data_IF_693045382668
#
_entry.id   IF_693045382668
#
_cell.length_a   1.000
_cell.length_b   1.000
_cell.length_c   1.000
_cell.angle_alpha   90.00
_cell.angle_beta   90.00
_cell.angle_gamma   90.00
#
_symmetry.space_group_name_H-M   'P 1'
#
loop_
_entity.id
_entity.type
_entity.pdbx_description
1 polymer ?
2 non-polymer ?
3 non-polymer ?
4 water ?
#
# COMPACT_ATOMS: atom_id res chain seq x y z
N UNK A 1 0.36 -10.89 30.13
CA UNK A 1 -0.41 -11.75 29.25
C UNK A 1 0.50 -12.52 28.32
N UNK A 2 0.07 -13.72 27.92
CA UNK A 2 0.83 -14.50 26.94
C UNK A 2 -0.02 -14.84 25.73
N UNK A 3 0.63 -14.97 24.58
CA UNK A 3 -0.05 -15.57 23.45
C UNK A 3 0.71 -16.80 22.98
N UNK A 4 0.03 -17.65 22.22
CA UNK A 4 0.74 -18.70 21.50
C UNK A 4 1.31 -18.09 20.23
N UNK A 5 2.55 -18.44 19.95
CA UNK A 5 3.20 -18.01 18.72
C UNK A 5 2.57 -18.80 17.57
N UNK A 6 2.27 -18.12 16.45
CA UNK A 6 1.69 -18.85 15.30
C UNK A 6 2.51 -20.07 14.92
N UNK A 7 1.82 -21.14 14.52
CA UNK A 7 2.49 -22.40 14.25
C UNK A 7 3.57 -22.28 13.19
N UNK A 8 3.39 -21.39 12.21
CA UNK A 8 4.39 -21.31 11.14
C UNK A 8 5.67 -20.58 11.56
N UNK A 9 5.62 -19.90 12.71
CA UNK A 9 6.77 -19.13 13.23
C UNK A 9 7.39 -19.80 14.46
N UNK A 10 6.65 -20.73 15.07
CA UNK A 10 7.03 -21.31 16.36
C UNK A 10 8.43 -21.92 16.39
N UNK A 11 8.78 -22.74 15.41
CA UNK A 11 10.09 -23.39 15.44
C UNK A 11 11.24 -22.38 15.43
N UNK A 12 11.15 -21.38 14.56
CA UNK A 12 12.19 -20.38 14.47
C UNK A 12 12.19 -19.48 15.72
N UNK A 13 11.00 -19.10 16.21
CA UNK A 13 10.92 -18.29 17.41
C UNK A 13 11.61 -18.97 18.61
N UNK A 14 11.32 -20.27 18.79
CA UNK A 14 11.96 -21.04 19.86
C UNK A 14 13.48 -21.01 19.70
N UNK A 15 13.94 -21.26 18.47
CA UNK A 15 15.37 -21.35 18.21
C UNK A 15 16.06 -20.00 18.42
N UNK A 16 15.42 -18.92 18.00
CA UNK A 16 16.00 -17.59 18.23
C UNK A 16 16.21 -17.34 19.73
N UNK A 17 15.24 -17.71 20.57
CA UNK A 17 15.39 -17.56 22.01
C UNK A 17 16.52 -18.42 22.57
N UNK A 18 16.69 -19.62 22.03
CA UNK A 18 17.76 -20.51 22.47
C UNK A 18 19.12 -19.92 22.12
N UNK A 19 19.27 -19.47 20.88
CA UNK A 19 20.53 -18.87 20.46
C UNK A 19 20.80 -17.60 21.26
N UNK A 20 19.77 -16.80 21.50
CA UNK A 20 19.94 -15.58 22.29
C UNK A 20 20.52 -15.92 23.67
N UNK A 21 19.95 -16.94 24.33
CA UNK A 21 20.46 -17.35 25.64
C UNK A 21 21.92 -17.79 25.55
N UNK A 22 22.26 -18.56 24.51
CA UNK A 22 23.64 -19.03 24.35
C UNK A 22 24.61 -17.85 24.23
N UNK A 23 24.14 -16.75 23.65
CA UNK A 23 24.95 -15.56 23.45
C UNK A 23 24.84 -14.54 24.58
N UNK A 24 24.01 -14.84 25.58
CA UNK A 24 23.79 -13.92 26.69
C UNK A 24 22.95 -12.71 26.30
N UNK A 25 22.10 -12.87 25.29
CA UNK A 25 21.25 -11.78 24.79
C UNK A 25 19.79 -12.08 25.01
N UNK A 26 18.93 -11.10 24.69
CA UNK A 26 17.49 -11.32 24.67
C UNK A 26 16.93 -10.92 23.33
N UNK A 27 15.86 -11.60 22.90
CA UNK A 27 15.26 -11.35 21.61
C UNK A 27 13.75 -11.33 21.69
N UNK A 28 13.14 -10.57 20.79
CA UNK A 28 11.70 -10.31 20.81
C UNK A 28 11.17 -10.16 19.38
N UNK A 29 9.97 -10.69 19.13
CA UNK A 29 9.25 -10.34 17.91
C UNK A 29 8.63 -8.96 18.17
N UNK A 30 8.70 -8.06 17.19
CA UNK A 30 8.29 -6.67 17.46
C UNK A 30 7.44 -6.04 16.36
N UNK A 31 6.59 -5.10 16.76
CA UNK A 31 6.04 -4.09 15.88
C UNK A 31 4.81 -4.48 15.11
N UNK A 32 4.77 -4.11 13.83
CA UNK A 32 3.64 -4.41 12.97
C UNK A 32 3.33 -5.90 12.91
N UNK A 33 4.37 -6.73 13.00
CA UNK A 33 4.15 -8.18 12.97
C UNK A 33 3.34 -8.64 14.19
N UNK A 34 3.61 -8.02 15.35
CA UNK A 34 2.88 -8.38 16.56
C UNK A 34 1.43 -7.90 16.43
N UNK A 35 1.25 -6.69 15.92
CA UNK A 35 -0.10 -6.20 15.58
C UNK A 35 -0.82 -7.21 14.71
N UNK A 36 -0.18 -7.66 13.63
CA UNK A 36 -0.88 -8.53 12.69
C UNK A 36 -1.17 -9.91 13.29
N UNK A 37 -0.30 -10.41 14.15
CA UNK A 37 -0.61 -11.65 14.87
C UNK A 37 -1.83 -11.45 15.74
N UNK A 38 -1.90 -10.34 16.45
CA UNK A 38 -3.08 -10.04 17.29
C UNK A 38 -4.35 -9.84 16.44
N UNK A 39 -4.18 -9.42 15.19
CA UNK A 39 -5.33 -9.26 14.31
C UNK A 39 -5.67 -10.56 13.56
N UNK A 40 -5.02 -11.66 13.93
CA UNK A 40 -5.39 -12.95 13.38
C UNK A 40 -4.95 -13.18 11.95
N UNK A 41 -3.93 -12.45 11.51
CA UNK A 41 -3.44 -12.57 10.14
C UNK A 41 -2.31 -13.58 10.04
N UNK A 42 -2.26 -14.27 8.91
CA UNK A 42 -1.13 -15.12 8.58
C UNK A 42 0.09 -14.25 8.31
N UNK A 43 1.19 -14.50 9.02
CA UNK A 43 2.37 -13.67 8.87
C UNK A 43 3.59 -14.49 8.42
N UNK A 44 4.25 -14.03 7.37
CA UNK A 44 5.44 -14.71 6.87
C UNK A 44 6.69 -13.86 6.94
N UNK A 45 6.50 -12.59 7.27
CA UNK A 45 7.61 -11.64 7.43
C UNK A 45 7.69 -11.32 8.91
N UNK A 46 8.74 -11.81 9.56
CA UNK A 46 8.87 -11.66 11.00
C UNK A 46 10.06 -10.77 11.35
N UNK A 47 9.80 -9.76 12.17
CA UNK A 47 10.81 -8.81 12.61
C UNK A 47 11.18 -9.07 14.07
N UNK A 48 12.48 -9.20 14.33
CA UNK A 48 13.00 -9.37 15.68
C UNK A 48 13.82 -8.19 16.12
N UNK A 49 13.74 -7.85 17.40
CA UNK A 49 14.68 -6.92 18.01
C UNK A 49 15.51 -7.71 19.02
N UNK A 50 16.81 -7.43 19.00
CA UNK A 50 17.74 -8.10 19.90
C UNK A 50 18.36 -7.06 20.82
N UNK A 51 18.35 -7.35 22.12
CA UNK A 51 19.10 -6.54 23.06
C UNK A 51 20.52 -7.09 23.02
N UNK A 52 21.35 -6.51 22.16
CA UNK A 52 22.67 -7.04 21.88
C UNK A 52 22.90 -7.12 20.37
N UNK A 53 23.92 -7.86 19.98
CA UNK A 53 24.34 -7.89 18.58
C UNK A 53 23.43 -8.74 17.69
N UNK A 54 22.46 -8.09 17.07
CA UNK A 54 21.48 -8.77 16.21
C UNK A 54 22.13 -9.43 15.01
N UNK A 55 23.16 -8.81 14.46
CA UNK A 55 23.82 -9.37 13.29
C UNK A 55 24.48 -10.71 13.64
N UNK A 56 25.12 -10.80 14.79
CA UNK A 56 25.77 -12.05 15.13
C UNK A 56 24.74 -13.14 15.44
N UNK A 57 23.60 -12.77 16.02
CA UNK A 57 22.55 -13.75 16.25
C UNK A 57 22.03 -14.27 14.91
N UNK A 58 21.75 -13.35 13.99
CA UNK A 58 21.24 -13.70 12.67
C UNK A 58 22.22 -14.60 11.92
N UNK A 59 23.51 -14.26 12.01
CA UNK A 59 24.51 -15.04 11.28
C UNK A 59 24.57 -16.48 11.80
N UNK A 60 24.39 -16.65 13.11
CA UNK A 60 24.41 -18.00 13.68
C UNK A 60 23.17 -18.79 13.29
N UNK A 61 22.00 -18.16 13.34
CA UNK A 61 20.79 -18.80 12.88
C UNK A 61 20.93 -19.21 11.41
N UNK A 62 21.48 -18.32 10.60
CA UNK A 62 21.65 -18.59 9.18
C UNK A 62 22.60 -19.77 8.94
N UNK A 63 23.69 -19.81 9.70
CA UNK A 63 24.66 -20.90 9.60
C UNK A 63 23.98 -22.25 9.89
N UNK A 64 23.19 -22.28 10.95
CA UNK A 64 22.53 -23.53 11.32
C UNK A 64 21.53 -23.99 10.26
N UNK A 65 20.91 -23.04 9.56
CA UNK A 65 19.94 -23.39 8.54
C UNK A 65 20.50 -23.44 7.12
N UNK A 66 21.80 -23.15 6.99
CA UNK A 66 22.45 -23.19 5.69
C UNK A 66 21.91 -22.17 4.69
N UNK A 67 21.53 -20.98 5.18
CA UNK A 67 21.03 -19.93 4.28
C UNK A 67 21.93 -18.71 4.24
N UNK A 68 21.83 -17.95 3.15
CA UNK A 68 22.54 -16.69 3.02
C UNK A 68 21.97 -15.69 4.03
N UNK A 69 22.83 -14.77 4.47
CA UNK A 69 22.38 -13.70 5.34
C UNK A 69 22.95 -12.38 4.81
N UNK A 70 22.16 -11.32 4.93
CA UNK A 70 22.53 -9.99 4.50
C UNK A 70 22.72 -9.06 5.68
N UNK A 71 23.97 -8.81 6.08
CA UNK A 71 24.24 -7.92 7.21
C UNK A 71 24.34 -6.45 6.81
N UNK A 72 23.94 -5.58 7.72
CA UNK A 72 24.04 -4.15 7.53
C UNK A 72 24.60 -3.52 8.81
N UNK A 73 25.94 -3.54 8.96
CA UNK A 73 26.61 -3.10 10.18
C UNK A 73 26.24 -1.68 10.62
N UNK A 74 26.06 -0.79 9.66
CA UNK A 74 25.78 0.61 10.00
C UNK A 74 24.40 0.79 10.61
N UNK A 75 23.51 -0.19 10.38
CA UNK A 75 22.17 -0.15 10.96
C UNK A 75 21.99 -1.16 12.09
N UNK A 76 22.99 -2.03 12.28
CA UNK A 76 22.88 -3.10 13.26
C UNK A 76 21.79 -4.10 12.94
N UNK A 77 21.55 -4.31 11.64
CA UNK A 77 20.48 -5.18 11.19
C UNK A 77 20.98 -6.26 10.26
N UNK A 78 20.22 -7.35 10.17
CA UNK A 78 20.50 -8.41 9.20
C UNK A 78 19.20 -9.04 8.72
N UNK A 79 19.21 -9.52 7.49
CA UNK A 79 18.05 -10.15 6.88
C UNK A 79 18.42 -11.53 6.35
N UNK A 80 17.50 -12.47 6.49
CA UNK A 80 17.66 -13.80 5.90
C UNK A 80 16.29 -14.41 5.68
N UNK A 81 16.24 -15.46 4.86
CA UNK A 81 15.01 -16.15 4.56
C UNK A 81 15.21 -17.63 4.88
N UNK A 82 14.25 -18.22 5.59
CA UNK A 82 14.27 -19.64 5.87
C UNK A 82 12.94 -20.22 5.39
N UNK A 83 12.99 -21.05 4.36
CA UNK A 83 11.76 -21.51 3.73
C UNK A 83 10.94 -20.31 3.29
N UNK A 84 9.68 -20.27 3.70
CA UNK A 84 8.79 -19.17 3.33
C UNK A 84 8.89 -17.96 4.26
N UNK A 85 9.66 -18.09 5.33
CA UNK A 85 9.79 -17.01 6.31
C UNK A 85 10.88 -16.00 5.98
N UNK A 86 10.50 -14.74 5.85
CA UNK A 86 11.47 -13.66 5.70
C UNK A 86 11.71 -13.04 7.06
N UNK A 87 12.96 -13.09 7.50
CA UNK A 87 13.34 -12.66 8.84
C UNK A 87 14.21 -11.41 8.84
N UNK A 88 13.91 -10.49 9.74
CA UNK A 88 14.77 -9.34 9.99
C UNK A 88 15.16 -9.35 11.46
N UNK A 89 16.45 -9.09 11.72
CA UNK A 89 16.97 -8.96 13.06
C UNK A 89 17.58 -7.59 13.23
N UNK A 90 17.13 -6.84 14.22
CA UNK A 90 17.62 -5.49 14.45
C UNK A 90 18.10 -5.32 15.88
N UNK A 91 19.19 -4.60 16.04
CA UNK A 91 19.69 -4.27 17.37
C UNK A 91 18.78 -3.21 17.98
N UNK A 92 18.39 -3.41 19.24
CA UNK A 92 17.59 -2.40 19.95
C UNK A 92 18.29 -1.04 19.92
N UNK A 93 17.55 0.01 19.57
CA UNK A 93 18.14 1.35 19.51
C UNK A 93 17.20 2.42 20.02
N UNK A 94 17.75 3.46 20.64
CA UNK A 94 16.92 4.50 21.24
C UNK A 94 16.62 5.61 20.24
N UNK A 95 17.25 5.54 19.07
CA UNK A 95 17.10 6.55 18.03
C UNK A 95 15.64 6.74 17.61
N UNK A 108 23.64 0.21 26.57
CA UNK A 108 22.91 -0.01 25.32
C UNK A 108 21.40 0.17 25.50
N UNK A 109 20.68 0.28 24.40
CA UNK A 109 19.24 0.53 24.45
C UNK A 109 18.47 -0.67 24.93
N UNK A 110 17.46 -0.42 25.75
CA UNK A 110 16.53 -1.46 26.18
C UNK A 110 15.46 -1.66 25.11
N UNK A 111 14.76 -2.78 25.17
CA UNK A 111 13.59 -3.00 24.34
C UNK A 111 12.60 -1.85 24.48
N UNK A 112 12.35 -1.40 25.72
CA UNK A 112 11.36 -0.35 25.94
C UNK A 112 11.74 0.93 25.21
N UNK A 113 13.03 1.25 25.21
CA UNK A 113 13.53 2.42 24.49
C UNK A 113 13.38 2.26 22.98
N UNK A 114 13.55 1.03 22.51
CA UNK A 114 13.36 0.74 21.09
C UNK A 114 11.90 0.82 20.67
N UNK A 115 11.00 0.46 21.58
CA UNK A 115 9.58 0.47 21.26
C UNK A 115 8.97 1.87 21.35
N UNK A 116 9.43 2.67 22.30
CA UNK A 116 8.79 3.95 22.57
C UNK A 116 9.06 4.95 21.46
N UNK A 117 10.04 4.63 20.61
CA UNK A 117 10.37 5.51 19.49
C UNK A 117 9.57 5.19 18.23
N UNK A 118 8.66 4.22 18.30
CA UNK A 118 7.87 3.84 17.13
C UNK A 118 6.65 4.74 16.94
N UNK A 119 5.80 4.48 15.94
CA UNK A 119 4.80 5.51 15.64
C UNK A 119 3.53 5.48 16.51
N UNK A 120 2.84 4.34 16.59
CA UNK A 120 1.54 4.28 17.27
C UNK A 120 1.51 3.12 18.24
N UNK A 121 0.67 3.22 19.26
CA UNK A 121 0.72 2.23 20.33
C UNK A 121 0.47 0.81 19.82
N UNK A 122 -0.39 0.67 18.82
CA UNK A 122 -0.70 -0.68 18.34
C UNK A 122 0.48 -1.29 17.58
N UNK A 123 1.46 -0.45 17.22
CA UNK A 123 2.67 -0.89 16.53
C UNK A 123 3.89 -0.98 17.43
N UNK A 124 3.68 -0.81 18.72
CA UNK A 124 4.79 -0.68 19.65
C UNK A 124 4.81 -1.80 20.69
N UNK A 125 4.25 -2.96 20.33
CA UNK A 125 4.29 -4.12 21.21
C UNK A 125 5.33 -5.14 20.78
N UNK A 126 5.63 -6.05 21.68
CA UNK A 126 6.61 -7.10 21.41
C UNK A 126 6.12 -8.43 21.99
N UNK A 127 6.67 -9.52 21.45
CA UNK A 127 6.46 -10.85 22.02
C UNK A 127 7.82 -11.40 22.42
N UNK A 128 7.99 -11.74 23.68
CA UNK A 128 9.23 -12.37 24.10
C UNK A 128 9.37 -13.76 23.49
N UNK A 129 10.54 -14.08 22.94
CA UNK A 129 10.81 -15.45 22.56
C UNK A 129 11.89 -16.03 23.46
N UNK A 130 12.11 -15.36 24.59
CA UNK A 130 13.14 -15.80 25.51
C UNK A 130 12.72 -16.99 26.35
N UNK A 131 13.71 -17.69 26.90
CA UNK A 131 13.47 -18.98 27.51
C UNK A 131 12.54 -18.92 28.71
N UNK A 132 12.64 -17.86 29.50
CA UNK A 132 11.96 -17.88 30.80
C UNK A 132 10.54 -17.28 30.75
N UNK A 133 10.20 -16.59 29.67
CA UNK A 133 8.88 -15.97 29.57
C UNK A 133 8.36 -16.04 28.14
N UNK A 134 8.60 -17.16 27.49
CA UNK A 134 8.25 -17.34 26.09
C UNK A 134 6.78 -17.06 25.80
N UNK A 135 6.54 -16.22 24.80
CA UNK A 135 5.18 -15.88 24.39
C UNK A 135 4.56 -14.71 25.14
N UNK A 136 5.29 -14.12 26.10
CA UNK A 136 4.76 -12.97 26.83
C UNK A 136 4.56 -11.77 25.91
N UNK A 137 3.36 -11.19 25.97
CA UNK A 137 3.07 -9.97 25.24
C UNK A 137 3.57 -8.79 26.06
N UNK A 138 4.55 -8.08 25.51
CA UNK A 138 5.15 -6.92 26.15
C UNK A 138 4.47 -5.69 25.60
N UNK A 139 3.71 -5.02 26.45
CA UNK A 139 2.86 -3.92 26.04
C UNK A 139 2.98 -2.81 27.07
N UNK A 140 3.95 -1.91 26.83
CA UNK A 140 4.24 -0.82 27.75
C UNK A 140 3.30 0.37 27.62
N UNK A 141 2.64 0.50 26.47
CA UNK A 141 2.04 1.78 26.09
C UNK A 141 0.56 1.71 25.77
N UNK A 142 -0.09 0.63 26.17
CA UNK A 142 -1.52 0.50 26.01
C UNK A 142 -1.95 0.07 24.62
N UNK A 143 -1.10 -0.70 23.94
CA UNK A 143 -1.42 -1.14 22.59
C UNK A 143 -2.60 -2.09 22.53
N UNK A 144 -2.69 -3.03 23.46
CA UNK A 144 -3.81 -3.97 23.41
C UNK A 144 -5.11 -3.25 23.70
N UNK A 145 -5.09 -2.30 24.63
CA UNK A 145 -6.25 -1.49 24.95
C UNK A 145 -6.66 -0.64 23.74
N UNK A 146 -5.69 -0.11 22.99
CA UNK A 146 -6.03 0.68 21.82
C UNK A 146 -6.51 -0.20 20.65
N UNK A 147 -6.08 -1.45 20.57
CA UNK A 147 -6.72 -2.38 19.65
C UNK A 147 -8.18 -2.57 20.03
N UNK A 148 -8.41 -2.86 21.32
CA UNK A 148 -9.76 -3.06 21.82
C UNK A 148 -10.67 -1.89 21.47
N UNK A 149 -10.15 -0.68 21.66
CA UNK A 149 -10.94 0.53 21.50
C UNK A 149 -10.89 1.09 20.08
N UNK A 150 -10.14 0.42 19.20
CA UNK A 150 -10.01 0.82 17.78
C UNK A 150 -9.48 2.25 17.64
N UNK A 151 -8.33 2.47 18.27
CA UNK A 151 -7.73 3.80 18.37
C UNK A 151 -6.31 3.84 17.83
N UNK A 152 -6.04 4.83 16.97
CA UNK A 152 -4.68 5.18 16.57
C UNK A 152 -4.18 6.30 17.50
N UNK A 153 -3.11 6.00 18.24
CA UNK A 153 -2.57 6.88 19.27
C UNK A 153 -1.06 6.96 19.16
N UNK A 154 -0.51 8.17 19.12
CA UNK A 154 0.95 8.30 19.15
C UNK A 154 1.53 7.94 20.53
N UNK A 155 2.82 7.67 20.56
CA UNK A 155 3.50 7.23 21.79
C UNK A 155 3.89 8.38 22.71
N UNK A 156 4.01 9.56 22.14
CA UNK A 156 4.41 10.76 22.87
C UNK A 156 3.86 11.96 22.13
N UNK A 157 3.53 13.04 22.84
CA UNK A 157 2.82 14.15 22.18
C UNK A 157 3.62 14.90 21.11
N UNK A 158 4.94 14.81 21.07
CA UNK A 158 5.64 15.55 20.01
C UNK A 158 5.86 14.69 18.75
N UNK A 159 5.20 13.53 18.69
CA UNK A 159 5.42 12.57 17.62
C UNK A 159 5.31 13.13 16.18
N UNK A 160 4.29 13.96 15.93
CA UNK A 160 4.12 14.48 14.58
C UNK A 160 5.09 15.64 14.27
N UNK A 161 5.57 16.34 15.29
CA UNK A 161 6.58 17.37 15.09
C UNK A 161 7.91 16.69 14.75
N UNK A 162 8.20 15.63 15.49
CA UNK A 162 9.44 14.86 15.36
C UNK A 162 9.54 14.21 13.98
N UNK A 163 8.41 13.68 13.49
CA UNK A 163 8.36 13.03 12.20
C UNK A 163 7.01 13.22 11.54
N UNK A 164 6.86 14.31 10.78
CA UNK A 164 5.56 14.63 10.19
C UNK A 164 5.05 13.58 9.19
N UNK A 165 5.90 12.69 8.68
CA UNK A 165 5.40 11.60 7.84
C UNK A 165 4.41 10.74 8.61
N UNK A 166 4.52 10.72 9.93
CA UNK A 166 3.56 9.96 10.74
C UNK A 166 2.14 10.49 10.63
N UNK A 167 1.98 11.75 10.21
CA UNK A 167 0.65 12.28 9.93
C UNK A 167 -0.05 11.41 8.88
N UNK A 168 0.65 11.16 7.78
CA UNK A 168 0.09 10.32 6.73
C UNK A 168 -0.05 8.86 7.21
N UNK A 169 0.95 8.37 7.93
CA UNK A 169 0.91 6.98 8.39
C UNK A 169 -0.28 6.74 9.31
N UNK A 170 -0.59 7.71 10.17
CA UNK A 170 -1.73 7.59 11.07
C UNK A 170 -3.01 7.34 10.29
N UNK A 171 -3.15 8.05 9.18
CA UNK A 171 -4.36 7.96 8.38
C UNK A 171 -4.39 6.66 7.59
N UNK A 172 -3.22 6.16 7.19
CA UNK A 172 -3.16 4.85 6.53
C UNK A 172 -3.64 3.75 7.48
N UNK A 173 -3.13 3.74 8.72
CA UNK A 173 -3.57 2.71 9.66
C UNK A 173 -5.03 2.90 10.07
N UNK A 174 -5.46 4.15 10.27
CA UNK A 174 -6.86 4.39 10.61
C UNK A 174 -7.79 3.86 9.51
N UNK A 175 -7.46 4.15 8.26
CA UNK A 175 -8.30 3.70 7.15
C UNK A 175 -8.23 2.20 6.94
N UNK A 176 -7.02 1.62 7.03
CA UNK A 176 -6.87 0.17 6.90
C UNK A 176 -7.73 -0.58 7.90
N UNK A 177 -7.72 -0.10 9.14
CA UNK A 177 -8.30 -0.86 10.25
C UNK A 177 -9.68 -0.38 10.66
N UNK A 178 -10.16 0.68 10.02
CA UNK A 178 -11.39 1.35 10.45
C UNK A 178 -11.28 1.73 11.94
N UNK A 179 -10.14 2.35 12.27
CA UNK A 179 -9.89 2.90 13.60
C UNK A 179 -10.06 4.41 13.55
N UNK A 180 -10.22 5.01 14.73
CA UNK A 180 -10.24 6.47 14.86
C UNK A 180 -8.97 6.96 15.52
N UNK A 181 -8.57 8.20 15.23
CA UNK A 181 -7.51 8.82 16.00
C UNK A 181 -7.98 9.06 17.44
N UNK A 182 -7.07 8.90 18.40
CA UNK A 182 -7.39 9.30 19.77
C UNK A 182 -7.67 10.81 19.78
N UNK A 183 -8.41 11.27 20.78
CA UNK A 183 -8.76 12.69 20.82
C UNK A 183 -7.52 13.59 20.82
N UNK A 184 -6.53 13.28 21.65
CA UNK A 184 -5.33 14.12 21.66
C UNK A 184 -4.49 13.91 20.40
N UNK A 185 -4.41 12.68 19.92
CA UNK A 185 -3.68 12.42 18.68
C UNK A 185 -4.27 13.22 17.52
N UNK A 186 -5.60 13.29 17.45
CA UNK A 186 -6.25 14.10 16.42
C UNK A 186 -5.88 15.57 16.55
N UNK A 187 -5.88 16.10 17.77
CA UNK A 187 -5.50 17.49 17.98
C UNK A 187 -4.08 17.73 17.50
N UNK A 188 -3.19 16.81 17.85
CA UNK A 188 -1.79 16.94 17.49
C UNK A 188 -1.60 16.88 15.99
N UNK A 189 -2.36 16.01 15.32
CA UNK A 189 -2.24 15.87 13.87
C UNK A 189 -2.73 17.13 13.19
N UNK A 190 -3.88 17.65 13.60
CA UNK A 190 -4.41 18.86 13.01
C UNK A 190 -3.47 20.04 13.24
N UNK A 191 -2.90 20.12 14.44
CA UNK A 191 -1.99 21.21 14.77
C UNK A 191 -0.72 21.12 13.93
N UNK A 192 -0.20 19.92 13.73
CA UNK A 192 1.01 19.78 12.92
C UNK A 192 0.74 20.21 11.48
N UNK A 193 -0.41 19.84 10.93
CA UNK A 193 -0.77 20.28 9.59
C UNK A 193 -0.86 21.81 9.57
N UNK A 194 -1.56 22.38 10.55
CA UNK A 194 -1.79 23.82 10.55
C UNK A 194 -0.51 24.62 10.68
N UNK A 195 0.43 24.08 11.46
CA UNK A 195 1.72 24.74 11.71
C UNK A 195 2.64 24.73 10.50
N UNK A 196 2.27 23.97 9.47
CA UNK A 196 3.08 23.87 8.26
C UNK A 196 4.09 22.75 8.31
N UNK A 197 4.00 21.86 9.30
CA UNK A 197 5.06 20.88 9.48
C UNK A 197 5.05 19.81 8.41
N UNK A 198 3.90 19.56 7.82
CA UNK A 198 3.81 18.55 6.78
C UNK A 198 4.43 19.10 5.51
N UNK A 199 4.13 20.36 5.21
CA UNK A 199 4.60 20.98 3.99
C UNK A 199 6.14 21.01 3.95
N UNK A 200 6.75 21.06 5.13
CA UNK A 200 8.21 21.19 5.24
C UNK A 200 8.96 19.87 5.47
N UNK A 201 8.22 18.77 5.57
CA UNK A 201 8.81 17.44 5.82
C UNK A 201 9.60 16.91 4.62
N UNK A 202 10.55 15.98 4.85
CA UNK A 202 11.34 15.39 3.75
C UNK A 202 10.45 14.81 2.65
N UNK A 203 10.58 15.37 1.45
CA UNK A 203 9.70 15.05 0.34
C UNK A 203 9.67 13.56 0.00
N UNK A 204 10.84 12.95 -0.10
CA UNK A 204 10.93 11.56 -0.50
C UNK A 204 10.18 10.63 0.43
N UNK A 205 10.23 10.92 1.72
CA UNK A 205 9.57 10.09 2.70
C UNK A 205 8.05 10.25 2.65
N UNK A 206 7.58 11.46 2.36
CA UNK A 206 6.14 11.66 2.15
C UNK A 206 5.65 10.89 0.94
N UNK A 207 6.40 10.98 -0.16
CA UNK A 207 6.04 10.29 -1.39
C UNK A 207 6.00 8.77 -1.16
N UNK A 208 7.00 8.25 -0.43
CA UNK A 208 7.04 6.83 -0.14
C UNK A 208 5.82 6.38 0.64
N UNK A 209 5.34 7.23 1.54
CA UNK A 209 4.19 6.87 2.34
C UNK A 209 2.90 6.89 1.50
N UNK A 210 2.80 7.83 0.55
CA UNK A 210 1.63 7.83 -0.33
C UNK A 210 1.63 6.57 -1.20
N UNK A 211 2.83 6.15 -1.62
CA UNK A 211 2.95 4.92 -2.41
C UNK A 211 2.49 3.71 -1.60
N UNK A 212 2.76 3.70 -0.30
CA UNK A 212 2.26 2.62 0.55
C UNK A 212 0.74 2.67 0.68
N UNK A 213 0.20 3.88 0.82
CA UNK A 213 -1.26 4.01 0.96
C UNK A 213 -2.01 3.49 -0.27
N UNK A 214 -1.48 3.77 -1.46
CA UNK A 214 -2.23 3.42 -2.67
C UNK A 214 -2.27 1.90 -2.88
N UNK A 215 -1.42 1.16 -2.18
CA UNK A 215 -1.45 -0.31 -2.21
C UNK A 215 -2.56 -0.89 -1.33
N UNK A 216 -3.13 -0.08 -0.44
CA UNK A 216 -4.09 -0.59 0.54
C UNK A 216 -5.46 -0.92 -0.06
N UNK A 217 -6.07 -2.01 0.39
CA UNK A 217 -7.43 -2.34 -0.01
C UNK A 217 -8.39 -1.18 0.31
N UNK A 218 -8.15 -0.51 1.43
CA UNK A 218 -9.00 0.59 1.86
C UNK A 218 -8.42 1.96 1.49
N UNK A 219 -7.75 2.06 0.34
CA UNK A 219 -7.21 3.33 -0.10
C UNK A 219 -8.26 4.44 -0.16
N UNK A 220 -9.48 4.13 -0.62
CA UNK A 220 -10.52 5.16 -0.68
C UNK A 220 -10.82 5.72 0.71
N UNK A 221 -10.92 4.85 1.71
CA UNK A 221 -11.15 5.31 3.07
C UNK A 221 -9.98 6.17 3.57
N UNK A 222 -8.77 5.79 3.18
CA UNK A 222 -7.60 6.56 3.55
C UNK A 222 -7.65 7.93 2.87
N UNK A 223 -8.04 7.97 1.60
CA UNK A 223 -8.19 9.24 0.89
C UNK A 223 -9.24 10.14 1.56
N UNK A 224 -10.33 9.56 2.07
CA UNK A 224 -11.31 10.35 2.80
C UNK A 224 -10.70 10.98 4.05
N UNK A 225 -9.81 10.25 4.72
CA UNK A 225 -9.10 10.81 5.87
C UNK A 225 -8.11 11.89 5.41
N UNK A 226 -7.43 11.66 4.30
CA UNK A 226 -6.56 12.69 3.73
C UNK A 226 -7.35 13.97 3.50
N UNK A 227 -8.56 13.82 2.95
CA UNK A 227 -9.44 14.95 2.69
C UNK A 227 -9.83 15.65 3.99
N UNK A 228 -10.30 14.86 4.96
CA UNK A 228 -10.73 15.41 6.25
C UNK A 228 -9.65 16.25 6.93
N UNK A 229 -8.41 15.79 6.87
CA UNK A 229 -7.32 16.46 7.58
C UNK A 229 -6.46 17.34 6.67
N UNK A 230 -6.91 17.52 5.44
CA UNK A 230 -6.35 18.50 4.50
C UNK A 230 -4.88 18.28 4.21
N UNK A 231 -4.48 17.01 4.06
CA UNK A 231 -3.06 16.75 3.92
C UNK A 231 -2.52 16.90 2.49
N UNK A 232 -3.32 16.55 1.47
CA UNK A 232 -2.79 16.56 0.09
C UNK A 232 -2.50 17.99 -0.38
N UNK A 233 -3.25 18.94 0.16
CA UNK A 233 -3.06 20.36 -0.14
C UNK A 233 -1.67 20.85 0.30
N UNK A 234 -1.08 20.15 1.25
CA UNK A 234 0.25 20.49 1.77
C UNK A 234 1.37 19.86 0.97
N UNK A 235 1.02 18.92 0.10
CA UNK A 235 2.01 18.09 -0.57
C UNK A 235 2.03 18.28 -2.09
N UNK A 236 0.86 18.25 -2.70
CA UNK A 236 0.77 18.36 -4.15
C UNK A 236 0.45 19.80 -4.53
N UNK A 237 1.43 20.49 -5.10
CA UNK A 237 1.26 21.88 -5.50
C UNK A 237 0.07 22.03 -6.44
N UNK A 238 -0.84 22.93 -6.08
CA UNK A 238 -2.00 23.20 -6.91
C UNK A 238 -3.15 22.21 -6.80
N UNK A 239 -3.04 21.23 -5.91
CA UNK A 239 -4.12 20.28 -5.73
C UNK A 239 -5.26 20.85 -4.89
N UNK A 240 -6.48 20.61 -5.33
CA UNK A 240 -7.68 20.94 -4.56
C UNK A 240 -8.74 19.85 -4.71
N UNK A 241 -9.42 19.52 -3.61
CA UNK A 241 -10.58 18.66 -3.68
C UNK A 241 -11.78 19.38 -4.27
N UNK A 242 -12.68 18.62 -4.86
CA UNK A 242 -14.03 19.09 -5.13
C UNK A 242 -14.98 17.91 -5.18
N UNK A 243 -16.28 18.20 -5.20
CA UNK A 243 -17.30 17.16 -5.12
C UNK A 243 -17.26 16.22 -6.33
N UNK A 244 -16.99 16.78 -7.51
CA UNK A 244 -16.91 15.99 -8.73
C UNK A 244 -15.85 14.88 -8.62
N UNK A 245 -14.65 15.26 -8.19
CA UNK A 245 -13.56 14.30 -8.02
C UNK A 245 -13.93 13.25 -6.98
N UNK A 246 -14.50 13.69 -5.87
CA UNK A 246 -14.87 12.76 -4.81
C UNK A 246 -15.87 11.73 -5.31
N UNK A 247 -16.89 12.19 -6.02
CA UNK A 247 -17.90 11.27 -6.52
C UNK A 247 -17.33 10.32 -7.56
N UNK A 248 -16.36 10.80 -8.35
CA UNK A 248 -15.69 9.95 -9.32
C UNK A 248 -14.92 8.81 -8.63
N UNK A 249 -14.33 9.08 -7.47
CA UNK A 249 -13.60 8.05 -6.73
C UNK A 249 -14.54 6.94 -6.26
N UNK A 250 -15.73 7.31 -5.81
CA UNK A 250 -16.71 6.30 -5.41
C UNK A 250 -17.23 5.51 -6.60
N UNK A 251 -17.42 6.20 -7.74
CA UNK A 251 -17.82 5.51 -8.97
C UNK A 251 -16.72 4.54 -9.40
N UNK A 252 -15.47 4.97 -9.23
CA UNK A 252 -14.35 4.14 -9.61
C UNK A 252 -14.28 2.88 -8.75
N UNK A 253 -14.55 3.00 -7.45
CA UNK A 253 -14.51 1.82 -6.60
C UNK A 253 -15.50 0.75 -7.07
N UNK A 254 -16.68 1.17 -7.51
CA UNK A 254 -17.63 0.20 -8.04
C UNK A 254 -17.08 -0.49 -9.30
N UNK A 255 -16.42 0.28 -10.15
CA UNK A 255 -15.85 -0.28 -11.39
C UNK A 255 -14.72 -1.24 -11.09
N UNK A 256 -13.84 -0.85 -10.17
CA UNK A 256 -12.69 -1.66 -9.79
C UNK A 256 -13.12 -2.97 -9.12
N UNK A 257 -14.10 -2.88 -8.24
CA UNK A 257 -14.58 -4.08 -7.55
C UNK A 257 -15.20 -5.04 -8.56
N UNK A 258 -15.94 -4.49 -9.52
CA UNK A 258 -16.52 -5.31 -10.59
C UNK A 258 -15.43 -5.98 -11.42
N UNK A 259 -14.44 -5.21 -11.84
CA UNK A 259 -13.38 -5.75 -12.69
C UNK A 259 -12.60 -6.84 -11.97
N UNK A 260 -12.27 -6.60 -10.70
CA UNK A 260 -11.48 -7.56 -9.93
C UNK A 260 -12.23 -8.87 -9.74
N UNK A 261 -13.55 -8.77 -9.61
CA UNK A 261 -14.41 -9.93 -9.42
C UNK A 261 -14.57 -10.73 -10.71
N UNK A 262 -14.86 -10.02 -11.80
CA UNK A 262 -15.22 -10.65 -13.06
C UNK A 262 -14.01 -11.05 -13.90
N UNK A 263 -12.87 -10.39 -13.67
CA UNK A 263 -11.67 -10.69 -14.43
C UNK A 263 -10.45 -10.82 -13.52
N UNK A 264 -10.50 -11.79 -12.61
CA UNK A 264 -9.49 -11.94 -11.57
C UNK A 264 -8.07 -12.17 -12.10
N UNK A 265 -7.97 -12.76 -13.29
CA UNK A 265 -6.66 -13.03 -13.89
C UNK A 265 -6.08 -11.80 -14.59
N UNK A 266 -6.84 -10.71 -14.59
CA UNK A 266 -6.43 -9.51 -15.31
C UNK A 266 -6.36 -8.30 -14.39
N UNK A 267 -6.26 -8.55 -13.10
CA UNK A 267 -6.18 -7.47 -12.13
C UNK A 267 -4.93 -6.60 -12.35
N UNK A 268 -5.10 -5.31 -12.11
CA UNK A 268 -3.96 -4.39 -12.14
C UNK A 268 -3.87 -3.72 -10.77
N UNK A 269 -2.82 -2.94 -10.56
CA UNK A 269 -2.67 -2.22 -9.30
C UNK A 269 -3.61 -1.01 -9.31
N UNK A 270 -4.85 -1.26 -8.90
CA UNK A 270 -5.93 -0.28 -9.05
C UNK A 270 -5.73 1.01 -8.29
N UNK A 271 -4.92 0.99 -7.23
CA UNK A 271 -4.68 2.19 -6.45
C UNK A 271 -4.23 3.36 -7.29
N UNK A 272 -3.45 3.09 -8.33
CA UNK A 272 -2.98 4.16 -9.20
C UNK A 272 -4.13 4.85 -9.94
N UNK A 273 -5.21 4.13 -10.19
CA UNK A 273 -6.37 4.73 -10.84
C UNK A 273 -7.03 5.80 -9.97
N UNK A 274 -7.10 5.54 -8.67
CA UNK A 274 -7.60 6.55 -7.74
C UNK A 274 -6.72 7.77 -7.80
N UNK A 275 -5.41 7.55 -7.82
CA UNK A 275 -4.46 8.65 -7.88
C UNK A 275 -4.64 9.48 -9.15
N UNK A 276 -4.83 8.81 -10.28
CA UNK A 276 -5.06 9.52 -11.54
C UNK A 276 -6.30 10.39 -11.49
N UNK A 277 -7.39 9.87 -10.92
CA UNK A 277 -8.60 10.68 -10.73
C UNK A 277 -8.33 11.87 -9.79
N UNK A 278 -7.60 11.61 -8.70
CA UNK A 278 -7.25 12.67 -7.74
C UNK A 278 -6.52 13.85 -8.37
N UNK A 279 -5.61 13.56 -9.30
CA UNK A 279 -4.77 14.62 -9.86
C UNK A 279 -5.26 15.05 -11.24
N UNK A 280 -6.48 14.66 -11.57
CA UNK A 280 -7.02 14.88 -12.91
C UNK A 280 -7.30 16.35 -13.23
N UNK A 281 -7.27 17.23 -12.23
CA UNK A 281 -7.49 18.65 -12.52
C UNK A 281 -6.21 19.47 -12.51
N UNK A 282 -5.09 18.83 -12.16
CA UNK A 282 -3.78 19.46 -12.30
C UNK A 282 -3.44 19.70 -13.76
N UNK A 283 -2.63 20.72 -14.02
CA UNK A 283 -2.02 20.92 -15.32
C UNK A 283 -1.19 19.69 -15.65
N UNK A 284 -1.10 19.36 -16.94
CA UNK A 284 -0.43 18.14 -17.36
C UNK A 284 1.02 18.04 -16.88
N UNK A 285 1.77 19.13 -17.00
CA UNK A 285 3.18 19.13 -16.59
C UNK A 285 3.37 18.77 -15.12
N UNK A 286 2.55 19.36 -14.24
CA UNK A 286 2.71 19.05 -12.82
C UNK A 286 2.23 17.64 -12.50
N UNK A 287 1.18 17.18 -13.17
CA UNK A 287 0.73 15.80 -13.00
C UNK A 287 1.78 14.80 -13.45
N UNK A 288 2.37 15.08 -14.61
CA UNK A 288 3.44 14.26 -15.16
C UNK A 288 4.62 14.18 -14.20
N UNK A 289 5.03 15.34 -13.68
CA UNK A 289 6.14 15.41 -12.73
C UNK A 289 5.83 14.67 -11.44
N UNK A 290 4.61 14.80 -10.94
CA UNK A 290 4.23 14.12 -9.71
C UNK A 290 4.28 12.60 -9.90
N UNK A 291 3.78 12.11 -11.03
CA UNK A 291 3.82 10.68 -11.26
C UNK A 291 5.25 10.18 -11.39
N UNK A 292 6.13 10.99 -11.98
CA UNK A 292 7.55 10.63 -12.05
C UNK A 292 8.17 10.61 -10.65
N UNK A 293 7.78 11.57 -9.83
CA UNK A 293 8.24 11.63 -8.43
C UNK A 293 7.78 10.39 -7.66
N UNK A 294 6.60 9.91 -7.99
CA UNK A 294 6.03 8.71 -7.41
C UNK A 294 6.62 7.41 -8.00
N UNK A 295 7.51 7.55 -8.98
CA UNK A 295 8.03 6.40 -9.73
C UNK A 295 6.88 5.53 -10.24
N UNK A 296 5.83 6.17 -10.74
CA UNK A 296 4.68 5.43 -11.24
C UNK A 296 5.07 4.51 -12.39
N UNK A 297 4.42 3.34 -12.46
CA UNK A 297 4.63 2.43 -13.59
C UNK A 297 4.37 3.10 -14.94
N UNK A 298 5.01 2.59 -15.98
CA UNK A 298 4.81 3.07 -17.33
C UNK A 298 3.33 3.14 -17.69
N UNK A 299 2.57 2.10 -17.37
CA UNK A 299 1.17 2.11 -17.79
C UNK A 299 0.40 3.24 -17.14
N UNK A 300 0.77 3.59 -15.91
CA UNK A 300 0.12 4.70 -15.20
C UNK A 300 0.47 6.03 -15.86
N UNK A 301 1.75 6.21 -16.17
CA UNK A 301 2.19 7.46 -16.77
C UNK A 301 1.62 7.62 -18.17
N UNK A 302 1.52 6.52 -18.92
CA UNK A 302 0.94 6.56 -20.25
C UNK A 302 -0.58 6.79 -20.17
N UNK A 303 -1.24 6.17 -19.19
CA UNK A 303 -2.67 6.40 -19.05
C UNK A 303 -2.95 7.84 -18.64
N UNK A 304 -2.10 8.43 -17.81
CA UNK A 304 -2.28 9.84 -17.47
C UNK A 304 -2.13 10.76 -18.70
N UNK A 305 -1.11 10.54 -19.51
CA UNK A 305 -0.92 11.34 -20.71
C UNK A 305 -2.14 11.18 -21.61
N UNK A 306 -2.62 9.95 -21.73
CA UNK A 306 -3.78 9.66 -22.55
C UNK A 306 -5.03 10.36 -22.01
N UNK A 307 -5.20 10.31 -20.70
CA UNK A 307 -6.30 10.97 -20.01
C UNK A 307 -6.31 12.46 -20.36
N UNK A 308 -5.14 13.09 -20.36
CA UNK A 308 -5.08 14.53 -20.57
C UNK A 308 -5.25 14.93 -22.04
N UNK A 309 -4.58 14.22 -22.95
CA UNK A 309 -4.54 14.61 -24.36
C UNK A 309 -5.60 13.97 -25.25
N UNK A 310 -5.88 12.70 -25.03
CA UNK A 310 -6.60 11.90 -26.02
C UNK A 310 -7.97 11.44 -25.57
N UNK A 311 -8.20 11.40 -24.26
CA UNK A 311 -9.42 10.79 -23.75
C UNK A 311 -10.67 11.59 -24.15
N UNK A 312 -10.54 12.92 -24.22
CA UNK A 312 -11.65 13.75 -24.63
C UNK A 312 -12.15 13.37 -26.00
N UNK A 313 -11.24 13.28 -26.96
CA UNK A 313 -11.61 12.92 -28.32
C UNK A 313 -12.13 11.48 -28.36
N UNK A 314 -11.50 10.60 -27.59
CA UNK A 314 -11.90 9.19 -27.61
C UNK A 314 -13.31 9.01 -27.07
N UNK A 315 -13.64 9.72 -26.00
CA UNK A 315 -14.98 9.64 -25.42
C UNK A 315 -16.02 10.04 -26.45
N UNK A 316 -15.76 11.10 -27.20
CA UNK A 316 -16.66 11.54 -28.24
C UNK A 316 -16.77 10.51 -29.38
N UNK A 317 -15.64 9.93 -29.79
CA UNK A 317 -15.66 8.94 -30.87
C UNK A 317 -16.41 7.70 -30.44
N UNK A 318 -16.24 7.31 -29.18
CA UNK A 318 -16.91 6.12 -28.66
C UNK A 318 -18.42 6.36 -28.58
N UNK A 319 -18.80 7.57 -28.18
CA UNK A 319 -20.20 7.97 -28.17
C UNK A 319 -20.83 7.81 -29.55
N UNK A 320 -20.14 8.31 -30.56
CA UNK A 320 -20.66 8.34 -31.92
C UNK A 320 -20.62 6.97 -32.61
N UNK A 321 -19.80 6.06 -32.08
CA UNK A 321 -19.68 4.72 -32.64
C UNK A 321 -21.02 4.00 -32.65
N UNK A 322 -21.44 3.57 -33.83
CA UNK A 322 -22.78 3.00 -34.01
C UNK A 322 -22.76 1.46 -34.04
N UNK A 323 -21.73 0.89 -34.66
CA UNK A 323 -21.62 -0.57 -34.73
C UNK A 323 -20.54 -1.08 -33.78
N UNK A 324 -20.72 -2.33 -33.32
CA UNK A 324 -19.83 -2.91 -32.31
C UNK A 324 -18.37 -2.98 -32.76
N UNK A 325 -18.16 -3.18 -34.05
CA UNK A 325 -16.79 -3.32 -34.56
C UNK A 325 -16.02 -2.01 -34.41
N UNK A 326 -16.71 -0.88 -34.50
CA UNK A 326 -16.04 0.40 -34.34
C UNK A 326 -15.61 0.57 -32.88
N UNK A 327 -16.49 0.18 -31.97
CA UNK A 327 -16.17 0.19 -30.55
C UNK A 327 -14.94 -0.69 -30.30
N UNK A 328 -14.94 -1.87 -30.91
CA UNK A 328 -13.83 -2.80 -30.77
C UNK A 328 -12.53 -2.20 -31.28
N UNK A 329 -12.59 -1.57 -32.45
CA UNK A 329 -11.39 -0.97 -33.06
C UNK A 329 -10.83 0.16 -32.20
N UNK A 330 -11.71 0.95 -31.60
CA UNK A 330 -11.30 2.07 -30.75
C UNK A 330 -10.71 1.60 -29.41
N UNK A 331 -11.21 0.49 -28.89
CA UNK A 331 -10.81 0.02 -27.56
C UNK A 331 -9.65 -0.96 -27.58
N UNK A 332 -9.46 -1.65 -28.70
CA UNK A 332 -8.46 -2.72 -28.80
C UNK A 332 -7.04 -2.34 -28.33
N UNK A 333 -6.55 -1.12 -28.65
CA UNK A 333 -5.16 -0.89 -28.24
C UNK A 333 -4.98 -0.40 -26.80
N UNK A 334 -6.07 -0.24 -26.06
CA UNK A 334 -6.00 0.44 -24.77
C UNK A 334 -5.65 -0.49 -23.62
N UNK A 335 -4.83 0.02 -22.71
CA UNK A 335 -4.54 -0.66 -21.47
C UNK A 335 -5.82 -0.74 -20.64
N UNK A 336 -5.92 -1.80 -19.83
CA UNK A 336 -7.05 -2.01 -18.93
C UNK A 336 -7.44 -0.74 -18.17
N UNK A 337 -6.44 0.02 -17.75
CA UNK A 337 -6.68 1.23 -16.98
C UNK A 337 -7.57 2.24 -17.71
N UNK A 338 -7.37 2.39 -19.01
CA UNK A 338 -8.16 3.38 -19.76
C UNK A 338 -9.59 2.86 -19.91
N UNK A 339 -9.75 1.55 -20.09
CA UNK A 339 -11.10 0.97 -20.15
C UNK A 339 -11.88 1.24 -18.87
N UNK A 340 -11.23 1.08 -17.72
CA UNK A 340 -11.92 1.29 -16.45
C UNK A 340 -12.26 2.77 -16.27
N UNK A 341 -11.36 3.65 -16.71
CA UNK A 341 -11.63 5.09 -16.66
C UNK A 341 -12.84 5.45 -17.52
N UNK A 342 -12.93 4.82 -18.70
CA UNK A 342 -14.05 5.06 -19.61
C UNK A 342 -15.37 4.63 -18.98
N UNK A 343 -15.32 3.64 -18.10
CA UNK A 343 -16.53 3.17 -17.44
C UNK A 343 -17.08 4.14 -16.39
N UNK A 344 -16.33 5.21 -16.12
CA UNK A 344 -16.83 6.29 -15.27
C UNK A 344 -17.80 7.19 -16.02
N UNK A 345 -17.83 7.05 -17.35
CA UNK A 345 -18.78 7.77 -18.18
C UNK A 345 -20.01 6.90 -18.37
N UNK A 346 -21.12 7.29 -17.77
CA UNK A 346 -22.31 6.43 -17.74
C UNK A 346 -22.78 6.04 -19.14
N UNK A 347 -22.64 6.94 -20.10
CA UNK A 347 -23.08 6.70 -21.45
C UNK A 347 -22.16 5.74 -22.21
N UNK A 348 -20.96 5.51 -21.67
CA UNK A 348 -19.99 4.66 -22.32
C UNK A 348 -19.83 3.31 -21.61
N UNK A 349 -20.34 3.23 -20.39
CA UNK A 349 -20.06 2.10 -19.49
C UNK A 349 -20.41 0.75 -20.09
N UNK A 350 -21.56 0.68 -20.73
CA UNK A 350 -22.04 -0.59 -21.29
C UNK A 350 -21.26 -1.02 -22.54
N UNK A 351 -20.78 -0.05 -23.30
CA UNK A 351 -19.94 -0.34 -24.45
C UNK A 351 -18.63 -0.97 -24.01
N UNK A 352 -18.07 -0.49 -22.90
CA UNK A 352 -16.82 -1.04 -22.39
C UNK A 352 -17.06 -2.47 -21.89
N UNK A 353 -18.16 -2.64 -21.16
CA UNK A 353 -18.51 -3.94 -20.62
C UNK A 353 -18.69 -4.94 -21.74
N UNK A 354 -19.32 -4.49 -22.82
CA UNK A 354 -19.54 -5.34 -23.98
C UNK A 354 -18.21 -5.74 -24.62
N UNK A 355 -17.30 -4.78 -24.75
CA UNK A 355 -15.99 -5.08 -25.29
C UNK A 355 -15.28 -6.13 -24.44
N UNK A 356 -15.31 -5.93 -23.12
CA UNK A 356 -14.59 -6.81 -22.19
C UNK A 356 -15.20 -8.20 -22.10
N UNK A 357 -16.52 -8.27 -22.13
CA UNK A 357 -17.22 -9.53 -21.92
C UNK A 357 -17.45 -10.31 -23.23
N UNK A 358 -17.60 -9.61 -24.34
CA UNK A 358 -17.97 -10.26 -25.60
C UNK A 358 -17.05 -9.98 -26.79
N UNK A 359 -16.85 -8.70 -27.11
CA UNK A 359 -16.23 -8.32 -28.37
C UNK A 359 -14.77 -8.78 -28.51
N UNK A 360 -13.99 -8.64 -27.44
CA UNK A 360 -12.58 -8.99 -27.50
C UNK A 360 -12.36 -10.50 -27.57
N UNK A 361 -13.40 -11.27 -27.29
CA UNK A 361 -13.30 -12.73 -27.25
C UNK A 361 -13.58 -13.36 -28.61
N UNK A 362 -14.05 -12.55 -29.56
CA UNK A 362 -14.33 -13.05 -30.90
C UNK A 362 -13.07 -13.61 -31.54
N UNK A 363 -13.11 -14.89 -31.89
CA UNK A 363 -11.95 -15.58 -32.44
C UNK A 363 -12.36 -16.53 -33.57
N UNK A 376 -4.40 -17.49 -50.99
CA UNK A 376 -3.05 -17.32 -50.47
C UNK A 376 -2.80 -15.92 -49.92
N UNK A 377 -3.58 -15.54 -48.91
CA UNK A 377 -3.41 -14.24 -48.26
C UNK A 377 -2.15 -14.22 -47.40
N UNK A 378 -1.42 -13.11 -47.47
CA UNK A 378 -0.15 -12.98 -46.76
C UNK A 378 0.01 -11.60 -46.11
N UNK A 379 0.68 -11.56 -44.96
CA UNK A 379 0.94 -10.30 -44.28
C UNK A 379 -0.31 -9.57 -43.82
N UNK A 380 -0.39 -8.29 -44.16
CA UNK A 380 -1.49 -7.45 -43.68
C UNK A 380 -2.79 -7.70 -44.43
N UNK A 381 -2.69 -8.16 -45.69
CA UNK A 381 -3.89 -8.46 -46.47
C UNK A 381 -4.61 -9.65 -45.83
N UNK A 382 -3.85 -10.52 -45.17
CA UNK A 382 -4.43 -11.60 -44.39
C UNK A 382 -5.13 -11.01 -43.17
N UNK A 383 -4.46 -10.08 -42.51
CA UNK A 383 -5.01 -9.42 -41.34
C UNK A 383 -6.26 -8.63 -41.64
N UNK A 384 -6.27 -7.96 -42.80
CA UNK A 384 -7.43 -7.18 -43.23
C UNK A 384 -8.66 -8.05 -43.41
N UNK A 385 -8.49 -9.20 -44.05
CA UNK A 385 -9.61 -10.10 -44.30
C UNK A 385 -10.10 -10.73 -42.99
N UNK A 386 -9.18 -10.98 -42.06
CA UNK A 386 -9.55 -11.49 -40.75
C UNK A 386 -10.40 -10.46 -40.00
N UNK A 387 -9.99 -9.19 -40.08
CA UNK A 387 -10.71 -8.11 -39.42
C UNK A 387 -12.09 -7.90 -40.03
N UNK A 388 -12.21 -8.16 -41.33
CA UNK A 388 -13.50 -8.07 -42.01
C UNK A 388 -14.47 -9.13 -41.48
N UNK A 389 -13.96 -10.36 -41.36
CA UNK A 389 -14.76 -11.48 -40.87
C UNK A 389 -15.17 -11.26 -39.41
N UNK A 390 -14.28 -10.64 -38.64
CA UNK A 390 -14.58 -10.28 -37.26
C UNK A 390 -15.75 -9.29 -37.21
N UNK A 391 -15.66 -8.25 -38.03
CA UNK A 391 -16.67 -7.20 -38.13
C UNK A 391 -18.07 -7.76 -38.31
N UNK A 392 -18.18 -8.82 -39.12
CA UNK A 392 -19.48 -9.43 -39.38
C UNK A 392 -20.05 -10.10 -38.14
N UNK A 393 -19.18 -10.76 -37.38
CA UNK A 393 -19.59 -11.47 -36.18
C UNK A 393 -19.99 -10.53 -35.05
N UNK A 394 -19.12 -9.56 -34.75
CA UNK A 394 -19.33 -8.64 -33.63
C UNK A 394 -20.62 -7.84 -33.74
N UNK A 395 -20.93 -7.38 -34.95
CA UNK A 395 -22.10 -6.54 -35.15
C UNK A 395 -23.41 -7.30 -35.00
N UNK A 396 -23.33 -8.62 -34.88
CA UNK A 396 -24.50 -9.45 -34.61
C UNK A 396 -24.74 -9.61 -33.12
X LIG B 1 -13.87 16.78 -23.04
X LIG B 1 -14.19 17.83 -22.08
X LIG B 1 -14.30 15.49 -22.52
X LIG B 1 -14.54 17.03 -24.32
X LIG B 1 -12.44 16.73 -23.29
X LIG C 1 -4.06 -4.60 29.43
X LIG C 1 -4.62 -3.54 28.58
X LIG C 1 -5.05 -4.98 30.43
X LIG C 1 -2.86 -4.07 30.08
X LIG C 1 -3.72 -5.75 28.60
X LIG D 1 3.10 -2.05 8.05
X LIG D 1 3.27 -2.21 9.50
X LIG D 1 1.80 -2.63 7.69
X LIG D 1 3.15 -0.65 7.65
X LIG D 1 4.14 -2.81 7.37
X LIG E 1 9.48 5.37 -20.26
X LIG E 1 9.31 6.67 -19.61
X LIG E 1 8.77 4.33 -19.51
X LIG E 1 8.98 5.43 -21.63
X LIG E 1 10.90 5.05 -20.32
X LIG F 1 -1.72 -20.39 14.11
X LIG F 1 -1.64 -18.99 14.57
X LIG F 1 -3.10 -20.85 14.18
X LIG F 1 -1.24 -20.45 12.73
X LIG F 1 -0.90 -21.24 14.96
X LIG G 1 -8.87 9.57 23.27
X LIG G 1 -9.04 8.28 23.83
X LIG G 1 -7.98 10.27 24.28
X LIG G 1 -7.51 9.25 25.12
X LIG G 1 -6.76 10.94 23.67
X LIG G 1 -5.96 11.31 24.77
#
# INVERSE_FOLDING_TARGET
RKIKVPENIEEIAREVGQIAKEMGLRAYIVGGVVRDILLGKEVWDVDFVVEGNAIELAKELARRHGVNVHPFPEFGTAHLKIGKLKLEFATARRETYPRPGAYPKVEPASLKEDLIRRDFTINAMAISVNLEDYGTLIDYFGGLRDLKDKVIRVLHPVSFIEDPVRILRALRFAGRLNFKLSRSTEKLLKQAVNLGLLKEAPRGRLINEIKLALREDRFLEILELYRKYRVLEEIIEGFQWNEKVLQKLYALRKVVDWHALEFSEERIDYGWLYLLILISNLDYERGKHFLEEMSAPSWVRETYKFMKFKLGSLKEELKKAKENYEVYRLLKPLHTSVLLLLMLEEELKEKIKLYLEKLRKVKLPKEKIEELKKQGLKGKELGERIEELKREIMNKIKLAAALEHHHHHH
SO4 S O1 O2 O3 O4
SO4 S O1 O2 O3 O4
SO4 S O1 O2 O3 O4
SO4 S O1 O2 O3 O4
SO4 S O1 O2 O3 O4
GOL C1 O1 C2 O2 C3 O3
#
